data_IF_434841003580
#
_entry.id   IF_434841003580
#
_cell.length_a   1.000
_cell.length_b   1.000
_cell.length_c   1.000
_cell.angle_alpha   90.00
_cell.angle_beta   90.00
_cell.angle_gamma   90.00
#
_symmetry.space_group_name_H-M   'P 1'
#
loop_
_entity.id
_entity.type
_entity.pdbx_description
1 polymer ?
#
# COMPACT_ATOMS: atom_id res chain seq x y z
N UNK A 1 -22.37 11.00 33.06
CA UNK A 1 -23.04 10.34 32.07
C UNK A 1 -22.29 10.16 30.53
N UNK A 2 -21.69 8.95 30.36
CA UNK A 2 -21.03 9.56 28.41
C UNK A 2 -22.24 8.81 27.86
N UNK A 3 -22.97 10.09 26.92
CA UNK A 3 -23.60 9.86 25.70
C UNK A 3 -23.02 8.35 24.98
N UNK A 4 -23.78 7.74 24.67
CA UNK A 4 -23.82 6.45 23.63
C UNK A 4 -23.30 6.91 22.84
N UNK A 5 -22.64 6.79 21.42
CA UNK A 5 -22.29 6.99 20.09
C UNK A 5 -23.64 6.67 19.39
N UNK A 6 -23.96 7.10 18.51
CA UNK A 6 -25.03 7.13 17.64
C UNK A 6 -24.61 6.14 16.38
N UNK A 7 -24.99 5.22 15.77
CA UNK A 7 -25.03 5.09 14.25
C UNK A 7 -26.10 5.08 13.68
N UNK A 8 -25.98 5.76 12.29
CA UNK A 8 -26.72 6.10 11.52
C UNK A 8 -27.57 4.64 10.94
N UNK A 9 -28.91 4.19 11.00
CA UNK A 9 -29.29 3.43 11.12
C UNK A 9 -29.75 2.47 9.65
N UNK A 10 -29.84 3.43 8.77
CA UNK A 10 -29.45 3.22 7.18
C UNK A 10 -28.50 2.96 6.57
N UNK A 11 -27.15 2.93 6.56
CA UNK A 11 -26.13 2.69 6.14
C UNK A 11 -24.86 1.62 7.34
N UNK A 12 -24.85 2.09 8.62
CA UNK A 12 -24.63 1.63 9.50
C UNK A 12 -22.82 2.39 9.16
N UNK A 13 -22.56 2.81 8.74
CA UNK A 13 -21.60 3.50 8.56
C UNK A 13 -20.84 4.70 9.35
N UNK A 14 -21.83 5.27 9.21
CA UNK A 14 -21.90 6.70 10.36
C UNK A 14 -21.88 7.26 11.50
N UNK A 15 -20.82 7.48 12.13
CA UNK A 15 -21.01 7.48 14.04
C UNK A 15 -21.27 8.91 14.43
N UNK A 16 -22.36 9.15 15.37
CA UNK A 16 -22.01 10.56 15.96
C UNK A 16 -22.32 10.66 17.23
N UNK A 17 -22.01 11.64 18.17
CA UNK A 17 -21.53 12.00 19.56
C UNK A 17 -23.06 11.81 20.00
N UNK A 18 -24.17 12.36 18.70
CA UNK A 18 -25.31 12.79 19.47
C UNK A 18 -26.37 13.03 18.17
N UNK A 19 -27.75 12.85 18.15
CA UNK A 19 -29.11 13.05 17.21
C UNK A 19 -28.79 14.21 16.57
N UNK A 20 -28.27 15.56 17.53
CA UNK A 20 -28.14 16.64 17.14
C UNK A 20 -27.20 16.32 15.98
N UNK A 21 -25.68 15.95 16.28
CA UNK A 21 -24.70 16.03 15.10
C UNK A 21 -25.48 14.90 13.77
N UNK A 22 -25.76 14.08 13.92
CA UNK A 22 -26.59 13.40 13.07
C UNK A 22 -27.36 14.18 11.81
N UNK A 23 -28.09 15.14 12.59
CA UNK A 23 -29.33 15.55 12.09
C UNK A 23 -28.65 16.79 10.80
N UNK A 24 -27.52 17.44 12.09
CA UNK A 24 -26.91 18.43 11.18
C UNK A 24 -25.90 17.81 10.31
N UNK A 25 -25.52 16.78 9.99
CA UNK A 25 -24.76 16.03 9.13
C UNK A 25 -25.05 15.54 7.87
N UNK A 26 -26.71 15.48 8.22
CA UNK A 26 -27.41 14.79 7.24
C UNK A 26 -27.34 16.19 6.01
N UNK A 27 -27.90 17.11 6.21
CA UNK A 27 -27.68 18.32 5.25
C UNK A 27 -26.69 19.29 5.42
N UNK A 28 -25.57 19.91 6.22
CA UNK A 28 -25.14 20.79 6.35
C UNK A 28 -23.10 20.30 5.57
N UNK A 29 -22.89 20.68 4.47
CA UNK A 29 -21.68 20.31 4.34
C UNK A 29 -20.94 20.92 5.20
N UNK A 30 -19.55 20.56 5.86
CA UNK A 30 -18.79 20.92 6.33
C UNK A 30 -17.68 21.70 5.40
N UNK A 31 -17.62 21.72 3.84
CA UNK A 31 -17.08 22.32 3.45
C UNK A 31 -17.46 22.36 1.53
N UNK A 32 -17.47 23.54 0.98
CA UNK A 32 -18.19 23.42 -0.31
C UNK A 32 -18.38 22.23 -1.06
N UNK A 33 -17.06 21.78 -1.70
CA UNK A 33 -17.00 20.80 -2.00
C UNK A 33 -17.06 19.04 -1.70
N UNK A 34 -17.30 18.91 -0.54
CA UNK A 34 -17.97 17.93 0.10
C UNK A 34 -19.13 17.24 0.07
N UNK A 35 -19.38 15.91 0.13
CA UNK A 35 -20.71 15.61 0.12
C UNK A 35 -21.61 15.10 1.43
N UNK A 36 -22.27 15.69 1.99
CA UNK A 36 -23.13 15.82 3.13
C UNK A 36 -23.86 13.81 3.08
N UNK A 37 -24.13 13.59 4.87
CA UNK A 37 -24.18 12.43 5.12
C UNK A 37 -25.56 11.95 3.72
N UNK A 38 -26.22 12.96 4.02
CA UNK A 38 -27.51 12.10 3.11
C UNK A 38 -27.22 11.88 1.52
N UNK A 39 -26.03 12.52 0.73
CA UNK A 39 -25.35 12.46 -0.47
C UNK A 39 -24.96 11.13 -0.57
N UNK A 40 -24.12 10.68 0.57
CA UNK A 40 -23.57 9.40 0.77
C UNK A 40 -24.05 8.41 1.58
N UNK A 41 -25.07 8.13 2.21
CA UNK A 41 -26.00 7.56 2.65
C UNK A 41 -25.73 6.25 2.17
N UNK A 42 -26.14 6.03 0.79
CA UNK A 42 -26.99 4.96 -0.24
C UNK A 42 -25.57 4.70 -0.47
N UNK A 43 -23.90 5.17 -0.33
CA UNK A 43 -23.10 4.87 -1.03
C UNK A 43 -22.51 3.91 0.37
N UNK A 44 -22.11 4.51 1.04
CA UNK A 44 -22.24 3.84 2.46
C UNK A 44 -23.53 2.58 2.68
N UNK A 45 -23.93 2.94 2.26
CA UNK A 45 -24.89 1.22 2.84
C UNK A 45 -23.93 0.02 1.43
N UNK A 46 -24.44 0.70 0.26
CA UNK A 46 -23.82 -0.57 -0.12
C UNK A 46 -22.21 -0.77 -0.22
N UNK A 47 -21.27 0.01 0.57
CA UNK A 47 -20.35 -0.75 1.25
C UNK A 47 -20.09 -1.20 2.08
N UNK A 48 -21.08 -0.94 3.59
CA UNK A 48 -21.57 -1.97 4.68
C UNK A 48 -21.92 -3.49 3.91
N UNK A 49 -22.29 -3.47 2.79
CA UNK A 49 -23.04 -5.05 2.48
C UNK A 49 -21.94 -5.92 2.65
N UNK A 50 -20.33 -5.14 1.98
CA UNK A 50 -19.21 -6.10 2.04
C UNK A 50 -18.52 -6.64 3.33
N UNK A 51 -19.27 -5.70 4.68
CA UNK A 51 -18.41 -5.56 5.43
C UNK A 51 -18.33 -7.24 5.94
N UNK A 52 -20.07 -8.21 6.38
CA UNK A 52 -19.28 -9.58 6.30
C UNK A 52 -18.08 -10.46 5.55
N UNK A 53 -18.02 -10.00 4.44
CA UNK A 53 -16.52 -10.90 3.26
C UNK A 53 -15.29 -10.26 4.01
N UNK A 54 -15.47 -8.86 4.33
CA UNK A 54 -13.53 -8.00 4.83
C UNK A 54 -13.88 -8.93 6.47
N UNK A 55 -14.76 -9.13 7.26
CA UNK A 55 -14.56 -9.84 8.49
C UNK A 55 -14.31 -11.05 8.27
N UNK A 56 -14.74 -11.92 7.41
CA UNK A 56 -14.31 -13.79 7.28
C UNK A 56 -12.68 -13.30 6.83
N UNK A 57 -12.38 -12.59 5.88
CA UNK A 57 -11.07 -12.59 5.31
C UNK A 57 -10.28 -11.46 6.65
N UNK A 58 -10.76 -10.82 7.49
CA UNK A 58 -10.05 -10.52 8.52
C UNK A 58 -9.59 -11.88 9.73
N UNK A 59 -10.90 -12.56 9.98
CA UNK A 59 -10.68 -13.65 11.03
C UNK A 59 -10.56 -14.64 10.67
N UNK A 60 -9.77 -15.07 9.28
CA UNK A 60 -8.63 -16.01 8.97
C UNK A 60 -7.56 -16.12 9.86
N UNK A 61 -6.86 -14.60 10.21
CA UNK A 61 -5.59 -14.20 10.95
C UNK A 61 -5.69 -14.09 12.07
N UNK A 62 -4.82 -15.02 13.00
CA UNK A 62 -4.74 -14.55 14.72
C UNK A 62 -4.08 -13.51 15.09
N UNK A 63 -3.97 -12.78 14.31
CA UNK A 63 -3.51 -11.32 14.44
C UNK A 63 -5.15 -10.35 14.29
N UNK A 64 -6.02 -10.79 12.99
CA UNK A 64 -7.04 -10.36 12.87
C UNK A 64 -8.15 -10.01 13.88
N UNK A 65 -8.10 -8.91 14.66
CA UNK A 65 -9.08 -8.63 16.07
C UNK A 65 -10.23 -7.45 15.28
N UNK A 66 -10.98 -7.99 15.53
CA UNK A 66 -12.67 -6.72 16.01
C UNK A 66 -13.02 -6.03 16.94
N UNK A 67 -12.68 -4.78 16.99
CA UNK A 67 -12.84 -4.29 17.96
C UNK A 67 -14.52 -4.46 18.79
N UNK A 68 -15.00 -3.92 19.77
CA UNK A 68 -16.28 -4.64 20.07
C UNK A 68 -17.33 -3.44 19.21
N UNK A 69 -16.77 -2.87 18.36
CA UNK A 69 -17.87 -2.02 17.20
C UNK A 69 -17.98 -2.23 16.22
N UNK A 70 -17.56 -3.56 16.07
CA UNK A 70 -17.24 -3.85 14.77
C UNK A 70 -15.96 -3.13 13.72
N UNK A 71 -15.08 -2.19 14.49
CA UNK A 71 -13.90 -2.34 13.61
C UNK A 71 -12.67 -2.63 13.75
N UNK A 72 -12.13 -2.84 12.53
CA UNK A 72 -10.74 -3.25 13.27
C UNK A 72 -9.07 -2.26 13.05
N UNK A 73 -8.02 -1.98 14.06
CA UNK A 73 -6.90 -1.22 14.47
C UNK A 73 -5.46 -2.09 13.86
N UNK A 74 -5.61 -1.28 11.98
CA UNK A 74 -3.92 -1.82 11.24
C UNK A 74 -3.24 -0.95 12.31
N UNK A 75 -3.44 -0.39 12.92
CA UNK A 75 -2.29 0.32 13.78
C UNK A 75 -1.70 -0.65 15.08
N UNK A 76 -2.72 -1.04 15.87
CA UNK A 76 -2.69 -1.73 16.68
C UNK A 76 -2.10 -3.04 16.03
N UNK A 77 -2.43 -3.92 15.33
CA UNK A 77 -2.26 -4.54 14.45
C UNK A 77 -0.48 -4.63 14.56
N UNK A 78 0.02 -3.68 13.29
CA UNK A 78 1.10 -3.14 13.58
C UNK A 78 2.00 -3.19 14.66
N UNK A 79 2.06 -2.53 15.84
CA UNK A 79 2.36 -2.17 17.34
C UNK A 79 2.31 -3.93 17.68
N UNK A 80 1.43 -4.60 17.69
CA UNK A 80 2.06 -6.28 18.27
C UNK A 80 3.03 -6.40 17.34
N UNK A 81 3.30 -6.60 16.49
CA UNK A 81 4.98 -7.05 15.70
C UNK A 81 5.50 -5.96 16.41
N UNK A 82 5.57 -4.74 16.89
CA UNK A 82 6.56 -3.68 16.95
C UNK A 82 7.28 -2.93 15.60
N UNK A 83 6.13 -2.94 14.48
CA UNK A 83 6.26 -2.63 13.32
C UNK A 83 5.44 -1.49 12.84
N UNK A 84 5.34 -0.64 13.82
CA UNK A 84 3.90 0.35 14.04
C UNK A 84 5.07 1.71 13.98
N UNK A 85 5.16 2.83 12.38
CA UNK A 85 5.82 3.69 12.97
C UNK A 85 6.19 4.61 11.69
N UNK A 86 7.53 5.65 11.98
CA UNK A 86 7.68 6.04 10.82
C UNK A 86 8.74 5.81 10.01
N UNK A 87 9.92 6.84 10.27
CA UNK A 87 11.39 6.42 9.55
C UNK A 87 11.83 5.29 10.31
N UNK A 88 12.73 3.99 9.88
CA UNK A 88 13.66 3.35 10.44
C UNK A 88 12.86 2.49 10.55
N UNK A 89 11.42 1.58 10.22
CA UNK A 89 10.85 0.96 10.47
C UNK A 89 10.18 -0.08 9.41
N UNK A 90 11.59 0.07 8.40
CA UNK A 90 11.44 -0.83 7.10
C UNK A 90 10.27 -0.44 6.05
N UNK A 91 9.70 -1.74 5.46
CA UNK A 91 8.22 -1.29 4.85
C UNK A 91 7.41 -1.16 5.33
N UNK A 92 7.12 -0.87 6.44
CA UNK A 92 6.40 -0.37 7.66
C UNK A 92 6.20 1.03 7.84
N UNK A 93 7.58 1.32 7.21
CA UNK A 93 7.47 2.95 7.50
C UNK A 93 6.38 3.45 7.20
N UNK A 94 5.23 4.49 7.40
CA UNK A 94 4.22 5.38 6.63
C UNK A 94 4.03 6.00 7.49
N UNK A 95 3.38 7.15 6.96
CA UNK A 95 3.16 8.59 7.27
C UNK A 95 1.78 8.48 8.39
N UNK A 96 1.97 8.28 9.45
CA UNK A 96 1.04 8.86 10.31
C UNK A 96 0.35 9.77 10.60
N UNK A 97 -1.08 10.25 11.36
CA UNK A 97 -1.34 11.81 11.79
C UNK A 97 -3.03 11.77 10.87
N UNK A 98 -2.87 13.19 10.62
CA UNK A 98 -4.16 13.66 10.44
C UNK A 98 -4.06 14.21 9.09
N UNK A 99 -2.79 13.69 8.01
CA UNK A 99 -2.79 13.71 6.31
C UNK A 99 -1.72 12.60 5.85
N UNK A 100 -3.18 11.99 5.46
CA UNK A 100 -2.16 10.57 4.94
C UNK A 100 -1.83 10.61 3.42
N UNK A 101 -2.07 11.92 2.66
CA UNK A 101 -1.49 11.90 1.60
C UNK A 101 -0.44 12.99 1.02
N UNK A 102 0.05 13.16 -0.29
CA UNK A 102 0.65 14.07 -0.44
C UNK A 102 0.59 14.16 -1.80
N UNK A 103 0.34 15.61 -2.10
CA UNK A 103 0.49 16.53 -0.66
C UNK A 103 -0.62 16.87 -0.33
N UNK A 104 -0.27 17.60 0.80
CA UNK A 104 -1.30 17.34 1.97
C UNK A 104 -2.35 18.46 1.87
N UNK A 105 -2.51 18.67 0.79
CA UNK A 105 -4.13 19.44 0.40
C UNK A 105 -4.20 20.87 1.05
N UNK A 106 -5.47 21.04 0.93
CA UNK A 106 -6.12 22.35 1.07
C UNK A 106 -6.23 22.76 2.36
N UNK A 107 -6.21 21.30 3.14
CA UNK A 107 -6.37 20.90 4.67
C UNK A 107 -5.23 21.12 5.20
N UNK A 108 -3.77 20.75 5.07
CA UNK A 108 -2.95 21.57 5.61
C UNK A 108 -2.32 22.86 5.09
N UNK A 109 -2.99 23.61 4.56
CA UNK A 109 -2.52 24.70 3.96
C UNK A 109 -3.97 25.47 5.10
N UNK A 110 -4.99 25.18 5.03
CA UNK A 110 -5.74 26.09 6.43
C UNK A 110 -5.60 25.86 7.06
N UNK A 111 -5.51 24.40 7.79
CA UNK A 111 -4.54 24.31 8.69
C UNK A 111 -3.71 25.19 9.67
N UNK A 112 -2.65 25.80 8.23
CA UNK A 112 -1.63 26.46 9.00
C UNK A 112 -2.11 27.79 8.56
N UNK A 113 -3.08 28.34 7.75
CA UNK A 113 -3.62 29.63 7.92
C UNK A 113 -4.44 30.17 8.86
N UNK A 114 -5.41 29.34 9.76
CA UNK A 114 -6.04 29.83 10.55
C UNK A 114 -5.99 29.34 11.99
N UNK A 115 -6.16 30.80 12.67
CA UNK A 115 -6.55 30.85 14.50
C UNK A 115 -5.03 30.79 15.05
N UNK A 116 -5.33 30.82 16.42
CA UNK A 116 -5.14 31.04 17.44
C UNK A 116 -4.02 29.73 17.58
N UNK A 117 -4.48 28.56 16.88
CA UNK A 117 -3.98 27.31 17.17
C UNK A 117 -3.12 26.82 16.39
N UNK A 118 -2.62 27.63 15.33
CA UNK A 118 -1.88 27.39 13.54
C UNK A 118 -0.15 26.78 14.47
N UNK A 119 0.20 27.44 15.40
CA UNK A 119 1.68 27.34 15.81
C UNK A 119 1.91 25.72 16.74
N UNK A 120 0.63 25.24 17.24
CA UNK A 120 0.53 23.66 17.94
C UNK A 120 -0.01 22.43 16.27
N UNK A 121 -0.59 23.21 15.61
CA UNK A 121 -1.10 22.47 14.63
C UNK A 121 0.14 22.25 13.54
N UNK A 122 1.23 23.38 13.26
CA UNK A 122 2.13 23.05 12.65
C UNK A 122 3.38 22.87 13.42
N UNK A 123 3.42 22.23 14.65
CA UNK A 123 4.31 21.09 15.69
C UNK A 123 3.92 20.21 15.26
N UNK A 124 2.20 19.90 15.09
CA UNK A 124 1.87 18.59 15.42
C UNK A 124 2.22 18.01 13.77
N UNK A 125 2.10 18.57 12.64
CA UNK A 125 2.42 18.34 11.76
C UNK A 125 3.81 17.68 10.69
N UNK A 126 4.80 18.96 12.08
CA UNK A 126 6.28 18.43 11.52
C UNK A 126 6.33 17.30 12.27
N UNK A 127 5.86 16.76 13.40
CA UNK A 127 6.51 15.75 14.08
C UNK A 127 5.34 14.20 13.48
N UNK A 128 4.60 14.67 12.99
CA UNK A 128 4.26 13.73 11.60
C UNK A 128 5.24 13.63 10.17
N UNK A 129 5.56 14.46 9.75
CA UNK A 129 6.14 14.92 8.51
C UNK A 129 7.59 13.50 8.14
N UNK A 130 6.69 12.72 7.69
CA UNK A 130 7.57 11.49 6.87
C UNK A 130 7.66 11.33 5.80
N UNK A 131 8.57 11.97 4.83
CA UNK A 131 8.47 11.61 3.48
C UNK A 131 8.25 9.99 2.81
N UNK A 132 7.17 9.69 2.54
CA UNK A 132 7.82 8.18 1.53
C UNK A 132 8.16 8.10 0.71
N UNK A 133 8.86 6.88 0.66
CA UNK A 133 9.93 6.78 -0.20
C UNK A 133 11.25 7.20 0.59
N UNK A 134 11.51 7.56 1.73
CA UNK A 134 12.66 8.31 2.52
C UNK A 134 14.31 7.23 2.40
N UNK A 135 13.98 5.42 2.52
CA UNK A 135 14.60 4.59 2.32
C UNK A 135 15.11 4.74 0.63
N UNK A 136 14.86 5.82 -0.29
CA UNK A 136 15.41 5.49 -1.73
C UNK A 136 16.14 6.72 -1.67
N UNK A 137 16.87 7.65 -0.74
CA UNK A 137 17.24 8.53 -0.51
C UNK A 137 19.10 7.60 -0.42
N UNK A 138 18.50 6.31 0.41
CA UNK A 138 20.04 5.29 0.40
C UNK A 138 20.39 5.08 -0.86
N UNK A 139 22.01 4.20 -1.07
CA UNK A 139 22.19 3.56 -2.25
C UNK A 139 21.80 2.49 -2.07
N UNK A 140 21.31 1.85 -1.30
CA UNK A 140 20.77 0.12 -1.74
C UNK A 140 19.63 -0.25 -0.60
N UNK A 141 18.80 -0.56 -1.46
CA UNK A 141 17.81 -1.26 -1.08
C UNK A 141 17.96 -1.96 0.46
N UNK A 142 17.19 -2.04 1.52
CA UNK A 142 17.28 -3.02 2.71
C UNK A 142 17.29 -4.43 2.26
N UNK A 143 17.61 -5.15 3.23
CA UNK A 143 17.56 -6.70 3.15
C UNK A 143 16.31 -7.19 3.45
N UNK A 144 15.56 -8.10 3.03
CA UNK A 144 14.23 -8.66 3.38
C UNK A 144 14.14 -8.63 4.91
N UNK A 145 14.96 -9.27 5.64
CA UNK A 145 14.88 -9.21 7.55
C UNK A 145 15.03 -7.52 8.18
N UNK A 146 16.06 -6.76 7.52
CA UNK A 146 16.06 -5.59 7.97
C UNK A 146 14.93 -4.58 7.21
N UNK A 147 14.02 -5.20 6.65
CA UNK A 147 12.91 -4.32 5.65
C UNK A 147 11.55 -5.15 5.99
N UNK A 148 11.76 -6.46 6.63
CA UNK A 148 10.35 -6.58 7.01
C UNK A 148 9.89 -6.73 8.97
N UNK A 149 11.57 -6.88 9.64
CA UNK A 149 11.59 -6.23 10.99
C UNK A 149 10.86 -7.87 11.82
N UNK A 150 10.22 -8.74 11.13
CA UNK A 150 9.60 -9.23 11.79
C UNK A 150 10.64 -10.90 11.82
N UNK A 151 9.81 -11.58 12.71
CA UNK A 151 11.12 -13.06 13.17
C UNK A 151 10.76 -14.15 11.84
N UNK A 152 11.79 -14.31 11.07
CA UNK A 152 12.23 -14.94 9.90
C UNK A 152 11.25 -16.17 9.49
N UNK A 153 10.75 -17.03 10.35
CA UNK A 153 9.44 -17.34 9.93
C UNK A 153 8.33 -17.36 9.60
N UNK A 154 8.14 -15.40 9.98
CA UNK A 154 7.01 -14.93 9.64
C UNK A 154 7.45 -14.13 7.98
N UNK A 155 7.98 -13.87 7.44
CA UNK A 155 9.31 -13.39 6.18
C UNK A 155 8.96 -13.79 5.24
N UNK A 156 7.80 -13.24 3.90
CA UNK A 156 8.01 -13.47 2.58
C UNK A 156 9.09 -13.35 1.71
N UNK A 157 10.26 -14.39 2.08
CA UNK A 157 11.44 -14.12 1.55
C UNK A 157 11.34 -13.93 -0.08
N UNK A 158 12.03 -12.84 -0.79
CA UNK A 158 12.13 -12.65 -2.05
C UNK A 158 13.79 -13.16 -2.68
N UNK A 159 14.61 -13.17 -1.79
CA UNK A 159 15.66 -13.55 -1.51
C UNK A 159 15.92 -14.75 -0.87
N UNK A 160 16.05 -16.04 -1.82
CA UNK A 160 15.97 -17.73 -1.20
C UNK A 160 17.19 -18.14 -0.84
N UNK A 161 17.22 -18.74 0.06
CA UNK A 161 18.43 -19.06 0.65
C UNK A 161 18.04 -21.00 0.83
N UNK A 162 19.32 -21.29 1.14
CA UNK A 162 18.90 -23.08 1.75
C UNK A 162 18.13 -23.57 2.29
N UNK A 163 17.95 -22.31 3.37
CA UNK A 163 16.80 -22.29 4.46
C UNK A 163 15.51 -22.07 4.13
N UNK A 164 14.89 -21.28 3.11
CA UNK A 164 13.76 -21.01 2.35
C UNK A 164 14.05 -21.09 1.24
N UNK A 165 13.20 -22.44 0.70
CA UNK A 165 13.05 -22.46 -0.56
C UNK A 165 11.99 -21.63 -1.71
N UNK A 166 11.90 -21.58 -3.08
CA UNK A 166 11.33 -21.00 -4.16
C UNK A 166 10.27 -21.20 -3.97
N UNK A 167 9.15 -20.78 -4.09
CA UNK A 167 7.52 -20.84 -4.04
C UNK A 167 7.74 -21.57 -5.23
N UNK A 168 6.33 -22.93 -5.59
CA UNK A 168 6.14 -23.41 -7.08
C UNK A 168 5.78 -22.45 -7.96
N UNK A 169 5.91 -22.70 -9.26
CA UNK A 169 5.41 -22.04 -10.02
C UNK A 169 3.71 -21.46 -9.52
N UNK A 170 3.75 -20.67 -10.03
CA UNK A 170 2.40 -19.44 -9.19
C UNK A 170 0.79 -20.87 -10.48
N UNK A 171 1.30 -20.59 -11.29
CA UNK A 171 0.65 -21.67 -12.20
C UNK A 171 -0.06 -22.82 -11.96
N UNK A 172 0.94 -23.37 -11.35
CA UNK A 172 0.17 -24.55 -10.88
C UNK A 172 -0.57 -24.78 -9.82
N UNK A 173 -0.49 -23.58 -8.73
CA UNK A 173 -1.51 -22.83 -7.83
C UNK A 173 -2.78 -22.33 -8.33
N UNK A 174 -3.75 -22.64 -7.44
CA UNK A 174 -4.94 -21.72 -7.83
C UNK A 174 -4.85 -20.72 -6.61
N UNK A 175 -3.94 -19.65 -7.10
CA UNK A 175 -4.31 -18.45 -5.95
C UNK A 175 -4.93 -17.56 -6.26
N UNK A 176 -6.08 -17.36 -5.43
CA UNK A 176 -7.68 -16.98 -5.18
C UNK A 176 -7.93 -16.31 -4.33
N UNK A 177 -7.31 -16.48 -3.26
CA UNK A 177 -7.83 -15.86 -1.95
C UNK A 177 -6.10 -15.75 -0.90
N UNK A 178 -6.25 -14.90 0.05
CA UNK A 178 -5.26 -15.29 1.44
C UNK A 178 -4.52 -16.69 1.95
N UNK A 179 -5.79 -17.57 1.81
CA UNK A 179 -5.74 -18.92 2.50
C UNK A 179 -4.41 -19.49 1.30
N UNK A 180 -4.72 -19.35 0.00
CA UNK A 180 -3.86 -20.25 -1.11
C UNK A 180 -2.73 -19.58 -1.18
N UNK A 181 -2.40 -18.10 -1.00
CA UNK A 181 -1.55 -17.57 -1.09
C UNK A 181 -0.49 -17.53 0.02
N UNK A 182 -1.01 -17.72 1.22
CA UNK A 182 -0.15 -17.79 2.77
C UNK A 182 0.54 -19.29 2.40
N UNK A 183 -0.43 -20.20 1.94
CA UNK A 183 -0.48 -22.01 1.45
C UNK A 183 0.87 -22.01 0.83
N UNK A 184 0.74 -21.08 -0.34
CA UNK A 184 1.86 -21.31 -1.62
C UNK A 184 2.56 -20.82 -1.32
N UNK A 185 3.37 -19.65 -0.41
CA UNK A 185 4.24 -18.96 0.19
C UNK A 185 4.65 -19.90 1.21
N UNK A 186 3.90 -20.99 1.67
CA UNK A 186 4.57 -21.32 3.08
C UNK A 186 5.33 -20.99 4.37
N UNK A 187 3.90 -19.65 3.81
CA UNK A 187 4.25 -18.97 5.56
C UNK A 187 3.21 -19.15 6.51
N UNK A 188 3.61 -19.38 7.68
CA UNK A 188 1.99 -19.28 8.59
C UNK A 188 1.23 -17.59 8.95
N UNK A 189 0.09 -17.80 9.15
CA UNK A 189 -1.01 -17.21 9.04
C UNK A 189 -0.61 -15.79 10.58
N UNK A 190 0.08 -16.26 11.14
CA UNK A 190 0.42 -15.62 12.10
C UNK A 190 1.22 -14.33 11.51
N UNK A 191 1.91 -14.90 10.33
CA UNK A 191 2.43 -13.92 9.74
C UNK A 191 1.63 -12.22 9.21
N UNK A 192 2.16 -11.34 9.40
CA UNK A 192 0.87 -9.69 9.31
C UNK A 192 1.46 -9.22 8.11
N UNK A 193 1.86 -10.24 6.62
CA UNK A 193 2.32 -9.98 5.64
C UNK A 193 1.52 -9.45 4.64
N UNK A 194 0.21 -9.92 4.81
CA UNK A 194 -1.39 -9.31 4.42
C UNK A 194 -0.94 -7.72 4.22
N UNK A 195 -0.88 -7.54 5.37
CA UNK A 195 -0.77 -5.71 5.60
C UNK A 195 -0.22 -5.07 5.14
N UNK A 196 0.92 -5.69 4.06
CA UNK A 196 1.36 -4.85 3.13
C UNK A 196 1.70 -5.76 1.64
N UNK A 197 1.52 -6.67 1.45
CA UNK A 197 0.90 -7.17 0.30
C UNK A 197 -0.61 -7.27 -0.02
N UNK A 198 -1.56 -6.81 0.23
CA UNK A 198 -2.54 -6.10 -0.27
C UNK A 198 -2.36 -4.92 -1.25
N UNK A 199 -1.32 -4.31 -0.83
CA UNK A 199 -1.03 -3.60 -2.27
C UNK A 199 -0.54 -4.01 -3.24
N UNK A 200 0.28 -5.04 -3.73
CA UNK A 200 1.24 -5.56 -4.78
C UNK A 200 -0.16 -6.67 -5.02
N UNK A 201 -1.10 -7.39 -4.15
CA UNK A 201 -1.97 -7.91 -4.82
C UNK A 201 -3.18 -7.74 -5.16
N UNK A 202 -3.73 -5.96 -4.72
CA UNK A 202 -4.58 -5.16 -5.37
C UNK A 202 -4.22 -5.13 -7.12
N UNK A 203 -2.69 -4.67 -7.30
CA UNK A 203 -2.37 -4.42 -8.05
C UNK A 203 -2.29 -6.11 -9.26
N UNK A 204 -2.03 -7.08 -8.85
CA UNK A 204 -2.02 -8.14 -9.71
C UNK A 204 -3.36 -8.20 -9.91
N UNK A 205 -4.70 -8.64 -8.80
CA UNK A 205 -6.12 -8.49 -9.49
C UNK A 205 -6.43 -7.18 -10.65
N UNK A 206 -6.11 -6.01 -10.06
CA UNK A 206 -6.68 -4.70 -10.94
C UNK A 206 -6.13 -5.71 -12.58
N UNK A 207 -4.81 -6.15 -12.94
CA UNK A 207 -4.09 -6.26 -13.67
C UNK A 207 -5.10 -7.76 -14.63
N UNK A 208 -5.05 -8.88 -13.47
CA UNK A 208 -5.63 -10.04 -13.89
C UNK A 208 -7.39 -9.87 -14.40
N UNK A 209 -8.04 -9.50 -13.26
CA UNK A 209 -8.83 -9.68 -13.34
C UNK A 209 -9.78 -8.54 -13.40
N UNK A 210 -9.73 -7.37 -12.74
CA UNK A 210 -10.60 -5.75 -13.28
C UNK A 210 -9.95 -5.26 -14.42
N UNK A 211 -8.90 -5.25 -14.89
CA UNK A 211 -8.92 -5.13 -16.65
C UNK A 211 -9.00 -5.74 -17.66
N UNK A 212 -8.44 -7.44 -17.39
CA UNK A 212 -8.12 -8.51 -18.02
C UNK A 212 -7.50 -8.31 -18.99
N UNK A 213 -5.84 -7.24 -18.63
CA UNK A 213 -5.24 -6.83 -19.90
C UNK A 213 -3.84 -8.11 -19.95
N UNK A 214 -3.46 -8.97 -18.58
CA UNK A 214 -2.98 -9.69 -18.03
C UNK A 214 -3.19 -10.73 -17.75
N UNK A 215 -2.25 -12.47 -18.24
CA UNK A 215 -3.02 -13.68 -18.13
C UNK A 215 -1.54 -14.31 -17.86
N UNK A 216 -1.58 -14.74 -16.05
CA UNK A 216 -0.43 -15.49 -15.50
C UNK A 216 -0.16 -16.67 -16.20
N UNK A 217 -1.06 -17.50 -17.02
CA UNK A 217 -0.40 -18.53 -17.72
C UNK A 217 0.25 -18.19 -19.30
N UNK A 218 0.45 -16.88 -19.39
CA UNK A 218 0.84 -16.68 -20.86
C UNK A 218 1.54 -17.28 -20.88
N UNK A 219 3.02 -17.23 -20.19
CA UNK A 219 4.48 -17.36 -20.30
C UNK A 219 4.73 -18.88 -20.27
N UNK A 220 5.91 -19.45 -20.82
CA UNK A 220 6.01 -21.08 -21.18
C UNK A 220 7.67 -20.87 -21.19
N UNK A 221 8.20 -22.31 -19.77
CA UNK A 221 9.67 -22.25 -20.14
C UNK A 221 10.47 -21.97 -21.47
N UNK A 222 10.07 -22.62 -22.47
CA UNK A 222 10.78 -22.76 -23.60
C UNK A 222 10.62 -21.78 -24.86
N UNK A 223 9.67 -20.47 -24.45
CA UNK A 223 8.41 -19.74 -25.06
C UNK A 223 9.42 -18.23 -25.04
N UNK A 224 8.88 -17.37 -25.59
CA UNK A 224 9.25 -15.70 -26.00
C UNK A 224 8.62 -15.01 -24.20
N UNK A 225 9.48 -14.90 -24.06
CA UNK A 225 9.07 -13.72 -22.60
C UNK A 225 7.69 -12.75 -22.62
N UNK A 226 6.80 -13.37 -22.17
CA UNK A 226 5.42 -11.90 -21.88
C UNK A 226 6.08 -10.66 -21.39
N UNK A 227 5.49 -9.64 -22.15
CA UNK A 227 6.23 -8.24 -21.84
C UNK A 227 4.74 -7.57 -20.94
N UNK A 228 4.78 -7.17 -20.04
CA UNK A 228 3.66 -6.20 -19.06
C UNK A 228 3.93 -5.31 -18.57
N UNK A 229 3.58 -3.89 -19.43
CA UNK A 229 4.18 -2.72 -18.71
C UNK A 229 3.25 -2.09 -18.22
N UNK A 230 3.61 -1.40 -16.95
CA UNK A 230 2.35 -1.24 -16.04
C UNK A 230 2.99 0.17 -15.53
N UNK A 231 2.25 1.45 -15.72
CA UNK A 231 1.72 2.44 -15.51
C UNK A 231 1.15 2.78 -14.21
N UNK A 232 1.98 2.64 -12.78
CA UNK A 232 1.18 2.96 -11.41
C UNK A 232 1.39 4.51 -11.39
N UNK A 233 -0.25 4.82 -11.28
CA UNK A 233 -0.52 6.36 -11.31
C UNK A 233 -0.37 6.68 -9.19
N UNK A 234 -0.23 7.87 -8.85
CA UNK A 234 -0.48 8.13 -7.71
C UNK A 234 0.60 7.49 -6.61
N UNK A 235 1.63 6.57 -6.66
CA UNK A 235 2.12 6.07 -5.94
C UNK A 235 2.80 7.17 -4.36
N UNK A 236 2.64 6.96 -3.37
CA UNK A 236 2.54 7.28 -2.33
C UNK A 236 3.45 6.39 -1.33
N UNK A 237 2.86 5.89 -0.65
CA UNK A 237 3.15 4.61 0.51
C UNK A 237 4.03 3.33 -0.10
N UNK A 238 3.64 3.05 -1.49
CA UNK A 238 3.97 2.05 -2.23
C UNK A 238 6.06 2.59 -2.54
N UNK A 239 6.05 3.80 -2.31
CA UNK A 239 7.65 4.00 -2.18
C UNK A 239 8.08 4.03 -1.44
N UNK A 240 7.35 3.44 -0.27
CA UNK A 240 8.50 2.70 0.98
C UNK A 240 8.56 1.36 1.04
N UNK A 241 8.26 0.61 0.24
CA UNK A 241 8.03 -1.04 -0.42
C UNK A 241 8.32 -1.46 -1.30
N UNK A 242 8.67 -0.94 -2.34
CA UNK A 242 9.30 -0.91 -3.93
C UNK A 242 9.72 -2.39 -4.33
N UNK A 243 10.62 -3.17 -3.26
CA UNK A 243 11.10 -4.40 -3.11
C UNK A 243 9.91 -5.69 -3.21
N UNK A 244 9.07 -5.05 -2.60
CA UNK A 244 7.77 -6.57 -2.65
C UNK A 244 7.06 -6.41 -4.21
N UNK A 245 7.42 -5.73 -4.96
CA UNK A 245 6.68 -5.69 -6.25
C UNK A 245 7.33 -7.16 -6.90
N UNK A 246 9.04 -7.14 -6.39
CA UNK A 246 9.10 -8.78 -6.18
C UNK A 246 8.48 -9.82 -6.60
N UNK A 247 7.04 -9.90 -5.68
CA UNK A 247 6.23 -10.71 -5.85
C UNK A 247 5.11 -10.73 -6.67
N UNK A 248 5.05 -9.42 -8.05
CA UNK A 248 4.45 -9.96 -9.32
C UNK A 248 5.36 -10.73 -9.88
N UNK A 249 6.87 -10.66 -10.10
CA UNK A 249 7.46 -11.60 -10.94
C UNK A 249 7.35 -13.46 -10.47
N UNK A 250 7.04 -13.11 -9.02
CA UNK A 250 6.73 -14.89 -8.32
C UNK A 250 5.12 -15.08 -8.94
N UNK A 251 4.01 -14.33 -9.58
CA UNK A 251 2.99 -14.28 -9.51
C UNK A 251 2.94 -14.99 -11.48
N UNK A 252 3.40 -14.20 -11.63
CA UNK A 252 3.69 -13.66 -13.41
C UNK A 252 4.91 -14.83 -13.79
N UNK A 253 5.07 -15.79 -14.13
CA UNK A 253 5.78 -17.28 -14.17
C UNK A 253 5.59 -16.81 -16.03
N UNK A 254 7.49 -16.01 -16.38
CA UNK A 254 8.38 -16.08 -17.81
C UNK A 254 7.52 -14.82 -17.97
N UNK A 255 7.22 -13.80 -17.40
CA UNK A 255 6.35 -12.45 -17.59
C UNK A 255 7.54 -11.08 -17.37
N UNK A 256 8.69 -10.39 -18.26
CA UNK A 256 9.10 -9.05 -17.97
C UNK A 256 8.13 -8.15 -17.51
N UNK A 257 8.11 -7.68 -16.37
CA UNK A 257 7.30 -6.67 -16.26
C UNK A 257 7.72 -5.42 -15.77
N UNK A 258 7.37 -4.11 -16.24
CA UNK A 258 8.34 -3.09 -16.34
C UNK A 258 6.81 -2.12 -15.40
N UNK A 259 7.62 -1.79 -14.24
CA UNK A 259 6.67 -1.04 -13.63
C UNK A 259 6.93 0.76 -13.41
N UNK A 260 6.29 1.31 -14.05
CA UNK A 260 6.92 2.85 -14.12
C UNK A 260 5.66 3.53 -12.91
N UNK A 261 6.27 3.94 -11.87
CA UNK A 261 5.52 4.95 -10.75
C UNK A 261 5.79 6.22 -11.15
N UNK A 262 4.32 7.00 -10.84
CA UNK A 262 4.07 8.29 -11.09
C UNK A 262 3.50 8.65 -9.84
N UNK A 263 3.80 9.94 -9.54
CA UNK A 263 2.69 11.19 -8.80
C UNK A 263 3.31 12.38 -8.09
N UNK A 264 2.97 12.76 -7.30
CA UNK A 264 3.93 14.00 -6.18
C UNK A 264 4.44 13.47 -5.95
N UNK A 265 4.51 12.11 -4.45
CA UNK A 265 5.76 11.85 -4.22
C UNK A 265 6.66 11.18 -4.65
N UNK A 266 6.35 10.56 -5.81
CA UNK A 266 7.79 10.63 -6.97
C UNK A 266 8.32 11.29 -7.33
N UNK A 267 7.77 12.48 -7.78
CA UNK A 267 8.44 13.84 -8.03
C UNK A 267 8.96 14.37 -6.89
N UNK A 268 8.60 14.48 -5.91
CA UNK A 268 8.90 15.22 -4.54
C UNK A 268 10.76 14.62 -3.72
N UNK A 269 10.50 12.90 -4.39
CA UNK A 269 11.47 11.95 -3.69
C UNK A 269 13.06 11.97 -4.80
N UNK A 270 12.41 12.14 -6.21
CA UNK A 270 13.37 12.12 -7.11
C UNK A 270 14.41 13.73 -7.16
N UNK A 271 13.05 14.66 -7.00
CA UNK A 271 13.82 15.67 -6.47
C UNK A 271 14.62 16.48 -5.65
N UNK A 272 14.33 15.60 -4.62
CA UNK A 272 15.10 15.91 -3.36
C UNK A 272 16.50 14.92 -3.21
N UNK A 273 16.34 13.48 -4.33
CA UNK A 273 17.43 12.70 -4.13
C UNK A 273 18.24 13.40 -5.17
N UNK A 274 18.14 14.26 -6.42
CA UNK A 274 19.11 14.70 -6.98
C UNK A 274 19.54 15.72 -6.65
N UNK A 275 18.70 17.07 -5.82
CA UNK A 275 19.21 18.06 -4.62
C UNK A 275 20.63 17.69 -4.21
N UNK A 276 20.16 16.40 -3.16
CA UNK A 276 20.83 16.40 -1.71
C UNK A 276 21.30 15.24 -1.66
N UNK A 277 21.50 13.98 -2.39
CA UNK A 277 21.64 12.62 -2.36
C UNK A 277 22.04 12.15 -3.36
N UNK A 278 22.82 12.45 -4.01
CA UNK A 278 22.95 12.36 -5.69
C UNK A 278 23.51 10.96 -6.19
N UNK A 279 23.93 10.23 -5.06
CA UNK A 279 24.44 8.73 -5.17
C UNK A 279 23.02 7.84 -5.04
N UNK A 280 22.09 8.20 -4.22
CA UNK A 280 20.76 7.58 -3.75
C UNK A 280 19.93 7.09 -5.20
N UNK A 281 19.52 6.24 -4.36
CA UNK A 281 18.49 4.56 -5.18
C UNK A 281 17.55 6.03 -6.19
N UNK A 282 17.04 6.78 -5.50
CA UNK A 282 16.02 7.69 -5.83
C UNK A 282 16.71 8.85 -7.26
N UNK A 283 17.93 9.37 -6.87
CA UNK A 283 18.86 10.16 -8.04
C UNK A 283 18.92 9.51 -9.29
N UNK A 284 19.05 8.45 -9.24
CA UNK A 284 19.79 7.33 -10.21
C UNK A 284 18.52 7.24 -11.32
N UNK A 285 17.42 7.29 -10.73
CA UNK A 285 15.71 7.13 -11.62
C UNK A 285 15.93 8.24 -13.03
N UNK A 286 15.78 7.52 -13.79
CA UNK A 286 15.36 7.64 -15.20
C UNK A 286 14.70 6.62 -15.74
N UNK A 287 14.51 7.12 -17.30
CA UNK A 287 13.41 6.27 -17.99
C UNK A 287 13.67 5.10 -18.53
N UNK A 288 15.53 5.04 -18.51
CA UNK A 288 15.92 3.71 -18.44
C UNK A 288 17.02 2.74 -17.34
N UNK A 289 16.84 3.00 -16.53
CA UNK A 289 17.64 2.78 -15.34
C UNK A 289 16.48 2.52 -14.19
N UNK A 290 16.58 1.84 -13.43
CA UNK A 290 15.12 0.97 -13.03
C UNK A 290 15.47 1.61 -11.42
N UNK A 291 15.16 1.82 -9.93
CA UNK A 291 15.33 2.02 -9.06
C UNK A 291 15.22 0.74 -8.18
N UNK A 292 14.72 -0.55 -8.70
CA UNK A 292 14.73 -1.39 -8.19
C UNK A 292 14.39 -2.41 -9.29
N UNK A 293 15.19 -3.93 -9.18
CA UNK A 293 14.96 -5.36 -10.08
C UNK A 293 15.16 -6.35 -9.46
N UNK A 294 14.58 -7.07 -10.03
CA UNK A 294 13.94 -8.85 -9.20
C UNK A 294 13.75 -9.69 -10.21
N UNK A 295 14.66 -10.85 -10.58
CA UNK A 295 14.41 -11.94 -10.81
C UNK A 295 13.78 -13.05 -10.15
N UNK A 296 12.72 -13.77 -10.29
CA UNK A 296 12.59 -15.02 -9.93
C UNK A 296 13.42 -16.20 -9.85
N UNK A 297 13.08 -17.23 -9.19
CA UNK A 297 14.36 -17.86 -9.52
C UNK A 297 13.81 -19.15 -10.05
N UNK A 298 14.32 -20.06 -11.16
CA UNK A 298 13.59 -20.95 -12.50
C UNK A 298 12.69 -21.70 -11.77
N UNK A 299 12.94 -22.31 -10.49
CA UNK A 299 11.36 -22.80 -10.10
C UNK A 299 10.34 -21.99 -9.90
N UNK A 300 10.54 -20.97 -9.51
CA UNK A 300 9.51 -19.78 -10.09
C UNK A 300 9.01 -19.36 -11.04
N UNK A 301 9.52 -19.77 -12.22
CA UNK A 301 9.47 -19.36 -13.94
C UNK A 301 10.44 -17.52 -14.25
N UNK A 302 11.31 -17.53 -13.13
CA UNK A 302 11.97 -16.76 -13.90
C UNK A 302 11.59 -15.33 -14.38
N UNK A 303 10.52 -15.11 -13.68
CA UNK A 303 9.57 -13.66 -13.58
C UNK A 303 10.47 -12.93 -13.48
N UNK A 304 10.50 -11.94 -14.28
CA UNK A 304 11.55 -10.29 -13.87
C UNK A 304 10.70 -9.57 -13.47
N UNK A 305 11.04 -8.59 -12.90
CA UNK A 305 10.38 -7.48 -12.77
C UNK A 305 11.49 -5.76 -12.70
N UNK A 306 11.07 -4.96 -13.55
CA UNK A 306 12.11 -4.01 -13.05
C UNK A 306 11.20 -2.54 -13.04
N UNK A 307 11.47 -1.84 -11.58
CA UNK A 307 10.73 -0.80 -11.36
C UNK A 307 11.22 0.47 -11.43
N UNK A 308 10.78 1.72 -12.04
CA UNK A 308 11.07 2.98 -12.27
C UNK A 308 10.45 4.07 -11.78
N UNK A 309 10.99 4.92 -11.62
CA UNK A 309 10.61 6.30 -10.97
C UNK A 309 10.52 8.13 -12.36
N UNK A 310 8.76 8.06 -12.40
CA UNK A 310 9.39 9.03 -13.27
C UNK A 310 8.97 10.41 -12.36
N UNK A 311 10.28 10.94 -12.16
CA UNK A 311 10.61 12.00 -10.97
C UNK A 311 10.67 13.59 -12.18
N UNK A 312 10.44 13.60 -13.13
CA UNK A 312 10.20 15.24 -14.37
C UNK A 312 9.30 15.69 -13.92
N UNK A 313 8.43 15.14 -13.71
CA UNK A 313 6.71 15.82 -13.60
C UNK A 313 6.05 15.20 -12.58
N UNK A 314 5.50 15.85 -11.93
CA UNK A 314 4.33 15.57 -10.65
C UNK A 314 3.45 14.50 -10.99
N UNK A 315 2.80 14.72 -12.27
CA UNK A 315 1.26 14.24 -12.82
C UNK A 315 1.47 13.46 -14.09
N UNK A 316 1.15 12.83 -14.78
CA UNK A 316 1.53 11.65 -15.46
C UNK A 316 0.54 12.68 -16.56
N UNK A 317 1.29 11.68 -17.97
CA UNK A 317 0.93 12.46 -19.19
C UNK A 317 0.49 11.66 -20.16
N UNK A 318 -0.50 11.72 -21.19
CA UNK A 318 -0.60 10.24 -21.95
C UNK A 318 0.57 10.22 -23.61
N UNK A 319 1.41 11.58 -22.90
CA UNK A 319 2.99 11.41 -24.21
C UNK A 319 3.63 10.24 -23.74
N UNK A 320 3.88 9.51 -22.78
CA UNK A 320 4.38 8.57 -22.01
C UNK A 320 3.89 7.29 -22.32
#
# INVERSE_FOLDING_TARGET
MAETTKVCSACKAAVYCSQKCATAAWKTRRHPKEKTHKELCGDNKRHMLRTPAFTAVLTQFPWGRLEKDGTFSVDLARGRYKVLGGKGFGYWSHRGGPVAHLPAGTLAETLQKQGNYAPIVQQMLKAFDYLDGSALLETQHPNDRDAWRLEPELIPFLNFSSLWAPPRLATKVEIKDWDSWYSWRRIPKESPAALLLHYIMTVYWLVVDTLSVADPKAGKPDGPRVQLNIQYLGAEVELNFLPLFGELALLFPYTDIKLTCFGQAVHTIVSRAKASHPKSLAARASPTVPVYSYTAPEESGSGRIQVFLHGTAAYWTPAY
#
